data_IF_379218423896
#
_entry.id   IF_379218423896
#
_cell.length_a   1.000
_cell.length_b   1.000
_cell.length_c   1.000
_cell.angle_alpha   90.00
_cell.angle_beta   90.00
_cell.angle_gamma   90.00
#
_symmetry.space_group_name_H-M   'P 1'
#
loop_
_entity.id
_entity.type
_entity.pdbx_description
1 polymer ?
#
# COMPACT_ATOMS: atom_id res chain seq x y z
N UNK A 1 10.86 -7.02 -0.41
CA UNK A 1 11.03 -6.32 0.30
C UNK A 1 11.48 -4.73 -0.39
N UNK A 2 11.32 -3.31 0.48
CA UNK A 2 11.64 -2.14 -0.05
C UNK A 2 12.65 -1.68 0.81
N UNK A 3 13.57 -1.10 0.31
CA UNK A 3 14.61 -0.27 0.73
C UNK A 3 14.49 0.82 1.36
N UNK A 4 14.47 0.88 2.60
CA UNK A 4 13.57 2.38 3.11
C UNK A 4 13.97 3.61 2.71
N UNK A 5 15.18 3.57 2.91
CA UNK A 5 16.36 4.75 2.65
C UNK A 5 16.37 5.04 0.90
N UNK A 6 16.37 4.15 -0.26
CA UNK A 6 16.16 4.53 -1.18
C UNK A 6 15.16 4.27 -2.37
N UNK A 7 14.11 3.52 -1.53
CA UNK A 7 13.18 2.87 -2.51
C UNK A 7 12.81 2.24 -3.31
N UNK A 8 14.22 1.18 -3.04
CA UNK A 8 14.23 0.10 -4.45
C UNK A 8 14.54 -1.16 -4.13
N UNK A 9 13.66 -1.90 -4.45
CA UNK A 9 13.24 -3.01 -4.57
C UNK A 9 14.56 -4.15 -4.00
N UNK A 10 14.16 -5.09 -3.02
CA UNK A 10 15.40 -6.21 -2.10
C UNK A 10 14.67 -7.24 -2.66
N UNK A 11 15.26 -7.95 -3.48
CA UNK A 11 14.80 -9.22 -3.78
C UNK A 11 15.60 -10.73 -3.23
N UNK A 12 14.92 -11.11 -2.03
CA UNK A 12 16.14 -12.54 -1.63
C UNK A 12 15.36 -13.38 -2.71
N UNK A 13 17.02 -14.03 -3.01
CA UNK A 13 16.96 -15.02 -3.70
C UNK A 13 17.40 -16.38 -2.26
N UNK A 14 18.20 -16.56 -1.65
CA UNK A 14 19.30 -17.41 -0.51
C UNK A 14 18.72 -16.71 0.85
N UNK A 15 19.01 -17.49 1.75
CA UNK A 15 18.82 -17.51 3.48
C UNK A 15 17.62 -17.53 4.59
N UNK A 16 17.36 -17.21 5.43
CA UNK A 16 16.23 -17.33 5.76
C UNK A 16 14.96 -16.39 5.47
N UNK A 17 14.11 -17.97 4.87
CA UNK A 17 12.53 -16.94 4.55
C UNK A 17 12.09 -16.33 5.60
N UNK A 18 12.03 -16.50 6.83
CA UNK A 18 10.78 -15.90 8.14
C UNK A 18 11.72 -14.26 7.89
N UNK A 19 12.80 -13.96 7.84
CA UNK A 19 13.13 -12.69 7.61
C UNK A 19 12.65 -12.05 6.49
N UNK A 20 13.06 -13.13 5.68
CA UNK A 20 12.34 -12.12 3.86
C UNK A 20 10.51 -12.14 4.16
N UNK A 21 10.10 -12.96 4.68
CA UNK A 21 8.43 -12.94 5.02
C UNK A 21 8.67 -12.09 5.73
N UNK A 22 9.03 -11.43 6.92
CA UNK A 22 8.87 -10.41 7.81
C UNK A 22 9.64 -9.46 6.93
N UNK A 23 10.17 -9.09 6.30
CA UNK A 23 10.69 -7.41 5.61
C UNK A 23 9.54 -7.36 4.78
N UNK A 24 9.17 -8.56 4.44
CA UNK A 24 7.71 -8.32 2.84
C UNK A 24 7.05 -7.68 3.25
N UNK A 25 5.93 -8.59 4.47
CA UNK A 25 4.89 -7.47 5.27
C UNK A 25 5.25 -6.77 6.42
N UNK A 26 6.31 -5.94 6.24
CA UNK A 26 6.84 -4.14 7.17
C UNK A 26 5.95 -3.60 6.49
N UNK A 27 4.71 -3.40 5.95
CA UNK A 27 3.37 -2.66 6.24
C UNK A 27 3.42 -1.02 6.45
N UNK A 28 3.98 -0.14 6.28
CA UNK A 28 4.49 1.12 7.21
C UNK A 28 3.09 1.88 7.99
N UNK A 29 3.24 1.84 9.12
CA UNK A 29 2.41 2.45 9.75
C UNK A 29 1.89 1.64 10.51
N UNK A 30 1.87 0.14 10.45
CA UNK A 30 1.60 -0.99 11.27
C UNK A 30 2.76 -1.51 11.40
N UNK A 31 3.50 -1.93 11.01
CA UNK A 31 4.99 -3.02 10.93
C UNK A 31 5.79 -2.29 11.24
N UNK A 32 6.98 -2.65 12.28
CA UNK A 32 8.18 -1.99 12.42
C UNK A 32 9.55 -2.65 10.99
N UNK A 33 9.90 -1.50 10.65
CA UNK A 33 11.01 -1.55 9.24
C UNK A 33 11.90 -2.61 9.62
N UNK A 34 12.05 -3.87 9.50
CA UNK A 34 12.90 -4.81 9.47
C UNK A 34 14.61 -4.50 9.29
N UNK A 35 15.41 -4.61 10.20
CA UNK A 35 16.84 -4.56 10.14
C UNK A 35 17.70 -5.39 9.20
N UNK A 36 18.61 -5.23 7.97
CA UNK A 36 18.70 -6.20 7.09
C UNK A 36 20.44 -5.52 6.58
N UNK A 37 21.21 -6.28 7.18
CA UNK A 37 22.57 -5.78 6.98
C UNK A 37 22.73 -4.18 7.26
N UNK A 38 23.29 -3.10 6.49
CA UNK A 38 23.44 -2.20 6.93
C UNK A 38 22.29 -1.31 5.99
N UNK A 39 20.78 -1.62 5.94
CA UNK A 39 19.56 -0.79 5.36
C UNK A 39 18.59 -1.72 6.27
N UNK A 40 17.73 -0.41 5.93
CA UNK A 40 15.95 -1.00 6.96
C UNK A 40 15.48 -1.17 5.84
N UNK A 41 14.53 -2.63 6.10
CA UNK A 41 13.96 -2.53 4.85
C UNK A 41 11.88 -2.57 5.32
N UNK A 42 11.33 -2.17 4.39
CA UNK A 42 10.14 -2.22 4.75
C UNK A 42 9.03 -3.34 3.75
N UNK A 43 7.57 -2.87 3.37
CA UNK A 43 7.16 -4.02 2.61
C UNK A 43 7.51 -3.85 1.45
N UNK A 44 7.02 -4.97 0.30
CA UNK A 44 7.43 -4.96 -0.99
C UNK A 44 6.63 -4.49 -1.99
N UNK A 45 5.07 -4.05 -1.37
CA UNK A 45 4.13 -3.73 -2.04
C UNK A 45 4.23 -2.07 -1.91
N UNK A 46 5.47 -1.32 -1.62
CA UNK A 46 5.60 0.11 -1.77
C UNK A 46 6.57 0.38 -2.88
N UNK A 47 7.74 -0.29 -3.32
CA UNK A 47 8.43 -0.30 -4.56
C UNK A 47 8.06 -1.13 -5.46
N UNK A 48 7.25 -2.78 -5.65
CA UNK A 48 6.47 -3.59 -6.61
C UNK A 48 5.91 -4.30 -5.56
N UNK A 49 4.47 -3.49 -5.73
CA UNK A 49 3.43 -4.62 -5.28
C UNK A 49 3.00 -5.86 -6.28
N UNK A 50 3.42 -5.80 -7.67
CA UNK A 50 3.01 -6.72 -8.43
C UNK A 50 4.24 -7.44 -9.09
N UNK A 51 5.26 -8.22 -8.50
CA UNK A 51 6.72 -8.07 -8.92
C UNK A 51 7.21 -9.23 -10.52
N UNK A 52 6.18 -8.72 -11.63
CA UNK A 52 5.74 -9.86 -12.70
C UNK A 52 7.65 -9.81 -12.91
N UNK A 53 7.85 -8.74 -13.54
CA UNK A 53 9.46 -8.30 -13.92
C UNK A 53 10.58 -9.02 -13.27
N UNK A 54 10.43 -9.00 -12.04
CA UNK A 54 11.30 -9.86 -11.16
C UNK A 54 10.98 -11.30 -11.55
N UNK A 55 9.70 -11.20 -11.04
CA UNK A 55 9.78 -13.24 -11.36
C UNK A 55 10.56 -13.75 -13.26
N UNK A 56 10.20 -12.77 -13.94
CA UNK A 56 10.98 -13.43 -15.61
C UNK A 56 11.92 -13.18 -15.53
N UNK A 57 12.37 -12.33 -14.51
CA UNK A 57 14.02 -11.91 -14.64
C UNK A 57 14.60 -13.62 -13.67
N UNK A 58 14.08 -13.97 -13.12
CA UNK A 58 14.23 -15.40 -12.05
C UNK A 58 14.52 -16.63 -13.21
N UNK A 59 13.72 -16.12 -14.57
CA UNK A 59 13.52 -17.24 -15.50
C UNK A 59 12.14 -17.92 -15.74
N UNK A 60 10.96 -17.39 -15.33
CA UNK A 60 9.61 -18.08 -15.61
C UNK A 60 9.50 -17.38 -16.90
N UNK A 61 8.90 -18.60 -17.69
CA UNK A 61 8.18 -18.56 -19.03
C UNK A 61 7.01 -18.42 -18.79
N UNK A 62 6.27 -18.72 -18.11
CA UNK A 62 5.04 -18.43 -17.78
C UNK A 62 4.59 -17.70 -16.05
N UNK A 63 4.09 -16.77 -15.95
CA UNK A 63 3.80 -16.11 -15.32
C UNK A 63 2.44 -15.68 -15.06
N UNK A 64 1.79 -15.99 -13.56
CA UNK A 64 0.48 -15.56 -13.38
C UNK A 64 0.64 -14.89 -11.95
N UNK A 65 0.07 -13.55 -12.38
CA UNK A 65 -0.20 -12.61 -11.35
C UNK A 65 -1.48 -12.93 -10.61
N UNK A 66 -1.84 -12.46 -9.14
CA UNK A 66 -2.46 -12.33 -8.85
C UNK A 66 -2.73 -11.04 -7.95
N UNK A 67 -3.67 -10.02 -8.46
CA UNK A 67 -3.35 -8.69 -8.44
C UNK A 67 -5.11 -8.71 -7.25
N UNK A 68 -4.25 -7.88 -6.34
CA UNK A 68 -5.20 -7.81 -4.77
C UNK A 68 -5.88 -6.19 -4.88
N UNK A 69 -5.45 -5.36 -5.69
CA UNK A 69 -5.63 -3.99 -5.94
C UNK A 69 -6.24 -3.95 -7.11
N UNK A 70 -7.54 -4.43 -7.58
CA UNK A 70 -7.82 -4.22 -9.27
C UNK A 70 -9.21 -3.03 -8.90
N UNK A 71 -9.15 -2.68 -8.02
CA UNK A 71 -9.41 -1.13 -7.85
C UNK A 71 -9.70 -0.23 -6.48
N UNK A 72 -9.33 0.80 -6.57
CA UNK A 72 -9.10 1.54 -5.37
C UNK A 72 -10.37 1.36 -3.80
N UNK A 73 -9.48 0.86 -2.97
CA UNK A 73 -10.26 0.51 -1.78
C UNK A 73 -10.63 1.98 -0.90
N UNK A 74 -12.19 2.16 -0.97
CA UNK A 74 -12.99 3.12 -0.56
C UNK A 74 -12.98 3.28 0.99
N UNK A 75 -11.85 2.99 1.22
CA UNK A 75 -11.84 3.26 3.26
C UNK A 75 -12.68 4.45 3.30
N UNK A 76 -13.35 4.39 4.63
CA UNK A 76 -13.72 5.81 4.74
C UNK A 76 -14.86 5.99 4.36
N UNK A 77 -14.89 6.18 2.84
CA UNK A 77 -15.69 7.21 2.39
C UNK A 77 -17.21 7.28 2.23
N UNK A 78 -17.74 6.13 2.33
CA UNK A 78 -19.38 5.79 2.24
C UNK A 78 -20.12 7.05 3.22
N UNK A 79 -19.42 7.86 3.98
CA UNK A 79 -20.04 8.65 4.60
C UNK A 79 -19.63 10.07 3.51
N UNK A 80 -18.48 10.21 3.26
CA UNK A 80 -17.81 11.45 2.98
C UNK A 80 -18.45 11.93 1.26
N UNK A 81 -19.37 10.56 0.80
CA UNK A 81 -19.37 10.50 -0.86
C UNK A 81 -21.00 11.21 -0.63
N UNK A 82 -21.56 11.08 0.16
CA UNK A 82 -22.59 11.29 -0.19
C UNK A 82 -23.07 13.03 0.14
N UNK A 83 -22.30 13.84 0.51
CA UNK A 83 -22.22 15.32 0.19
C UNK A 83 -21.69 15.71 -1.37
N UNK A 84 -22.42 16.09 -1.76
CA UNK A 84 -21.72 16.81 -3.13
C UNK A 84 -20.94 17.54 -3.07
N UNK A 85 -19.63 16.82 -3.13
CA UNK A 85 -18.13 17.30 -3.61
C UNK A 85 -18.32 18.40 -4.71
N UNK A 86 -19.02 19.40 -4.89
CA UNK A 86 -18.56 20.54 -5.79
C UNK A 86 -17.11 20.60 -5.71
N UNK A 87 -16.54 20.67 -6.90
CA UNK A 87 -15.74 20.54 -8.01
C UNK A 87 -14.74 21.85 -7.17
N UNK A 88 -13.54 21.56 -6.12
CA UNK A 88 -12.80 22.80 -5.72
C UNK A 88 -12.72 23.77 -6.98
N UNK A 89 -13.00 25.13 -6.91
CA UNK A 89 -12.15 25.65 -8.13
C UNK A 89 -10.93 25.34 -8.17
N UNK A 90 -10.32 25.64 -9.56
CA UNK A 90 -9.03 25.32 -9.55
C UNK A 90 -8.10 26.43 -8.92
N UNK A 91 -7.07 25.96 -8.16
CA UNK A 91 -6.49 26.61 -6.83
C UNK A 91 -5.80 27.25 -7.81
N UNK A 92 -5.67 28.50 -7.91
CA UNK A 92 -4.52 29.43 -8.81
C UNK A 92 -3.76 29.26 -7.62
N UNK A 93 -2.07 29.51 -8.45
CA UNK A 93 -0.70 29.15 -7.73
C UNK A 93 -0.63 30.17 -6.44
N UNK A 94 -1.11 31.44 -7.09
CA UNK A 94 -0.94 32.58 -6.35
C UNK A 94 -2.13 33.00 -5.09
N UNK A 95 -2.96 31.65 -4.91
CA UNK A 95 -3.64 31.53 -3.42
C UNK A 95 -2.88 30.42 -2.51
N UNK A 96 -2.24 29.64 -2.87
CA UNK A 96 -1.41 28.93 -2.21
C UNK A 96 -0.26 29.54 -1.42
N UNK A 97 -0.51 30.12 -0.16
CA UNK A 97 -0.03 30.50 1.04
C UNK A 97 1.07 30.05 1.52
N UNK A 98 2.15 29.27 0.69
CA UNK A 98 3.12 28.57 1.16
C UNK A 98 3.77 29.59 2.48
N UNK A 99 2.91 28.80 3.70
CA UNK A 99 3.92 28.80 5.17
C UNK A 99 5.20 28.69 5.33
N UNK A 100 6.04 29.24 4.66
CA UNK A 100 7.08 29.15 4.96
C UNK A 100 7.54 29.41 6.44
N UNK A 101 7.83 27.98 6.78
CA UNK A 101 8.23 27.47 8.07
C UNK A 101 9.31 27.69 8.16
N UNK A 102 9.69 28.91 8.62
CA UNK A 102 11.11 29.48 9.02
C UNK A 102 11.86 28.54 10.49
N UNK A 103 12.40 28.25 10.66
CA UNK A 103 13.51 27.59 11.54
C UNK A 103 12.81 27.37 13.34
N UNK A 104 11.60 26.18 12.97
CA UNK A 104 11.44 25.45 13.90
C UNK A 104 12.33 24.04 13.95
N UNK A 105 13.18 23.72 12.98
CA UNK A 105 14.44 22.82 13.24
C UNK A 105 16.03 23.25 13.88
N UNK A 106 15.88 24.55 14.42
CA UNK A 106 17.07 24.53 15.56
C UNK A 106 16.87 24.81 17.02
N UNK A 107 16.13 24.04 17.53
CA UNK A 107 15.68 23.86 19.02
C UNK A 107 15.97 22.23 19.60
N UNK A 108 16.86 21.53 18.97
CA UNK A 108 16.81 20.08 19.27
C UNK A 108 17.87 20.11 19.89
N UNK A 109 17.67 20.76 21.46
CA UNK A 109 18.96 20.04 22.61
C UNK A 109 18.29 20.03 23.84
N UNK A 110 16.94 20.64 23.92
CA UNK A 110 16.84 20.98 25.67
C UNK A 110 15.15 20.90 25.64
N UNK A 111 14.22 19.83 25.69
CA UNK A 111 13.21 19.82 25.80
C UNK A 111 12.21 18.58 25.25
N UNK A 112 12.48 17.07 25.41
CA UNK A 112 11.80 16.41 24.91
C UNK A 112 10.41 16.23 25.62
N UNK A 113 9.86 17.02 26.60
CA UNK A 113 8.34 17.42 27.01
C UNK A 113 7.76 17.90 26.63
N UNK A 114 8.12 19.06 25.79
CA UNK A 114 7.34 20.11 25.37
C UNK A 114 6.47 19.38 23.98
N UNK A 115 7.41 19.04 23.24
CA UNK A 115 7.28 18.45 22.01
C UNK A 115 6.03 17.05 22.10
N UNK A 116 6.15 16.46 22.71
CA UNK A 116 5.28 15.38 23.24
C UNK A 116 3.90 15.83 24.31
N UNK A 117 3.72 16.89 24.68
CA UNK A 117 2.81 17.58 25.20
C UNK A 117 2.14 18.16 23.97
N UNK A 118 2.65 18.94 23.19
CA UNK A 118 2.24 19.25 21.80
C UNK A 118 1.69 18.47 20.86
N UNK A 119 2.09 17.17 20.82
CA UNK A 119 2.05 16.13 19.88
C UNK A 119 -0.15 15.61 20.84
N UNK A 120 0.33 14.98 22.00
CA UNK A 120 -0.42 15.12 22.91
C UNK A 120 -1.61 16.02 22.74
N UNK A 121 -1.17 17.27 22.79
CA UNK A 121 -2.63 18.41 22.76
C UNK A 121 -3.02 18.36 20.95
N UNK A 122 -2.56 18.09 20.15
CA UNK A 122 -2.97 17.76 18.89
C UNK A 122 -3.69 16.77 18.42
N UNK A 123 -3.05 15.65 19.28
CA UNK A 123 -3.57 14.20 19.28
C UNK A 123 -5.33 14.68 20.07
N UNK A 124 -4.99 15.24 20.48
CA UNK A 124 -6.58 15.54 22.40
C UNK A 124 -7.46 16.33 21.79
N UNK A 125 -7.18 17.40 20.87
CA UNK A 125 -7.81 18.05 19.89
C UNK A 125 -8.19 17.58 18.81
N UNK A 126 -7.55 16.64 18.05
CA UNK A 126 -8.17 15.75 16.82
C UNK A 126 -9.35 14.82 17.29
N UNK A 127 -8.88 14.31 18.21
CA UNK A 127 -10.45 13.55 19.31
C UNK A 127 -11.84 14.59 19.10
N UNK A 128 -11.52 15.61 19.99
CA UNK A 128 -12.54 16.79 20.02
C UNK A 128 -13.31 17.34 19.14
N UNK A 129 -12.19 17.72 18.00
CA UNK A 129 -13.16 18.19 17.03
C UNK A 129 -13.03 17.24 16.11
N UNK A 130 -12.95 16.47 15.98
CA UNK A 130 -13.31 15.06 14.57
C UNK A 130 -14.90 14.75 14.51
N UNK A 131 -15.87 15.54 13.93
CA UNK A 131 -16.84 14.83 13.52
C UNK A 131 -17.09 13.44 13.37
N UNK A 132 -18.12 13.06 13.63
CA UNK A 132 -18.12 11.12 13.49
C UNK A 132 -17.37 10.70 12.45
N UNK A 133 -17.24 11.20 11.22
CA UNK A 133 -16.58 11.14 9.88
C UNK A 133 -15.60 11.36 9.42
N UNK A 134 -14.49 11.78 10.33
CA UNK A 134 -13.05 12.39 9.66
C UNK A 134 -11.97 11.15 10.17
N UNK A 135 -11.33 10.97 8.80
CA UNK A 135 -10.51 9.68 8.52
C UNK A 135 -9.29 10.15 10.23
N UNK A 136 -8.55 9.11 10.67
CA UNK A 136 -7.27 9.27 11.73
C UNK A 136 -6.20 9.69 10.61
N UNK A 137 -5.23 10.28 11.66
CA UNK A 137 -4.33 10.03 10.62
C UNK A 137 -3.89 8.75 10.27
N UNK A 138 -3.65 7.48 11.59
CA UNK A 138 -3.11 5.81 10.91
C UNK A 138 -4.16 5.53 9.42
N UNK A 139 -5.56 5.95 9.33
CA UNK A 139 -6.47 5.82 8.42
C UNK A 139 -5.84 7.00 7.21
N UNK A 140 -5.89 7.82 7.05
CA UNK A 140 -4.98 8.38 6.39
C UNK A 140 -3.74 7.93 5.69
N UNK A 141 -2.90 8.03 6.33
CA UNK A 141 -1.39 6.86 6.11
C UNK A 141 -1.96 5.72 5.42
N UNK A 142 -2.67 4.98 5.55
CA UNK A 142 -3.47 3.90 5.28
C UNK A 142 -3.97 3.85 3.70
N UNK A 143 -4.69 4.58 3.65
CA UNK A 143 -5.56 5.07 2.51
C UNK A 143 -4.36 5.44 1.59
N UNK A 144 -3.37 6.19 1.68
CA UNK A 144 -2.30 6.75 1.10
C UNK A 144 -1.53 5.80 0.19
N UNK A 145 -0.99 4.78 1.41
CA UNK A 145 -0.24 3.27 0.99
C UNK A 145 -1.03 2.72 0.04
N UNK A 146 -2.81 2.47 -0.02
CA UNK A 146 -3.50 1.49 -0.53
C UNK A 146 -3.21 2.17 -2.24
N UNK A 147 -3.66 3.50 -2.42
CA UNK A 147 -3.42 4.86 -3.38
C UNK A 147 -2.25 4.50 -4.34
N UNK A 148 -1.30 4.50 -3.72
CA UNK A 148 0.29 4.59 -4.09
C UNK A 148 0.51 2.49 -5.01
N UNK A 149 -0.03 1.87 -3.86
CA UNK A 149 -0.16 0.80 -4.83
C UNK A 149 -1.09 0.08 -5.87
N UNK A 150 -1.92 0.50 -5.59
CA UNK A 150 -3.05 1.07 -6.78
C UNK A 150 -2.30 1.27 -8.05
N UNK A 151 -1.87 2.36 -7.74
CA UNK A 151 -1.01 3.48 -9.34
C UNK A 151 -0.19 2.75 -9.58
N UNK A 152 1.03 2.02 -8.85
CA UNK A 152 2.03 1.23 -9.07
C UNK A 152 1.79 -0.04 -9.95
N UNK A 153 0.59 -0.66 -9.13
CA UNK A 153 -0.19 -2.14 -9.90
C UNK A 153 -0.79 -1.56 -11.50
N UNK A 154 -1.40 -0.54 -11.60
CA UNK A 154 -1.73 -0.32 -12.45
C UNK A 154 -0.78 0.42 -13.75
N UNK A 155 0.07 0.80 -13.22
CA UNK A 155 1.62 0.65 -14.24
C UNK A 155 2.61 -0.40 -14.42
N UNK A 156 1.95 -1.06 -13.70
CA UNK A 156 3.28 -2.19 -13.77
C UNK A 156 2.74 -3.22 -15.29
N UNK A 157 1.42 -3.11 -14.62
CA UNK A 157 0.47 -4.21 -15.71
C UNK A 157 0.41 -3.70 -17.14
N UNK A 158 0.64 -2.12 -16.99
CA UNK A 158 0.44 -1.36 -18.19
C UNK A 158 1.65 -1.74 -19.25
N UNK A 159 3.19 -1.56 -18.26
CA UNK A 159 4.14 -2.16 -19.24
C UNK A 159 4.92 -3.52 -18.93
N UNK A 160 4.38 -4.47 -18.00
CA UNK A 160 4.40 -5.47 -18.04
C UNK A 160 3.61 -6.71 -17.27
N UNK A 161 3.00 -6.99 -18.72
CA UNK A 161 1.49 -7.87 -18.51
C UNK A 161 1.91 -8.95 -18.01
N UNK A 162 1.21 -9.72 -17.12
CA UNK A 162 1.71 -11.24 -16.98
C UNK A 162 0.85 -12.13 -17.85
N UNK A 163 1.62 -13.32 -17.74
CA UNK A 163 0.53 -14.36 -19.06
C UNK A 163 -0.88 -14.62 -18.89
N UNK A 164 -1.37 -14.81 -17.36
CA UNK A 164 -2.56 -15.01 -17.00
C UNK A 164 -2.57 -14.04 -15.88
N UNK A 165 -3.68 -13.14 -15.69
CA UNK A 165 -3.90 -12.02 -14.37
C UNK A 165 -5.31 -12.60 -13.97
N UNK A 166 -4.83 -12.96 -12.61
CA UNK A 166 -6.36 -13.16 -11.32
C UNK A 166 -6.27 -12.03 -10.45
N UNK A 167 -7.73 -11.95 -10.59
CA UNK A 167 -8.00 -10.54 -9.88
C UNK A 167 -9.06 -10.75 -8.95
N UNK A 168 -8.93 -11.09 -7.77
CA UNK A 168 -10.12 -11.42 -6.56
C UNK A 168 -10.78 -10.48 -6.28
N UNK A 169 -12.19 -10.05 -6.18
CA UNK A 169 -13.00 -9.17 -5.66
C UNK A 169 -12.52 -8.80 -3.85
N UNK A 170 -11.67 -8.30 -3.84
CA UNK A 170 -11.27 -8.39 -1.79
C UNK A 170 -11.45 -6.78 -1.74
N UNK A 171 -11.68 -6.22 -2.25
CA UNK A 171 -11.98 -4.24 -1.98
C UNK A 171 -12.52 -4.20 -0.43
N UNK A 172 -13.76 -4.76 -0.26
CA UNK A 172 -14.32 -4.46 1.02
C UNK A 172 -14.04 -5.29 2.07
N UNK A 173 -12.65 -5.54 1.75
CA UNK A 173 -11.92 -6.45 2.94
C UNK A 173 -10.63 -5.77 3.24
N UNK A 174 -10.10 -5.74 4.86
CA UNK A 174 -9.71 -5.20 5.51
C UNK A 174 -8.31 -6.05 5.45
N UNK A 175 -7.00 -5.21 5.27
CA UNK A 175 -6.02 -5.80 5.18
C UNK A 175 -5.71 -6.82 6.27
N UNK A 176 -5.95 -6.32 7.68
CA UNK A 176 -6.07 -6.78 8.99
C UNK A 176 -7.11 -7.44 9.47
N UNK A 177 -7.86 -7.81 8.67
CA UNK A 177 -9.07 -8.54 9.17
C UNK A 177 -9.10 -10.18 8.59
N UNK A 178 -8.46 -10.73 9.80
CA UNK A 178 -8.27 -12.28 9.52
C UNK A 178 -9.54 -13.29 9.83
N UNK A 179 -10.46 -12.84 10.02
CA UNK A 179 -11.96 -13.36 10.76
C UNK A 179 -12.77 -13.65 9.02
N UNK A 180 -12.47 -13.06 8.19
CA UNK A 180 -13.13 -13.21 7.40
C UNK A 180 -12.11 -13.85 5.94
N UNK A 181 -11.27 -15.17 6.62
CA UNK A 181 -10.13 -15.61 5.68
C UNK A 181 -10.97 -16.47 4.52
N UNK A 182 -12.04 -16.90 5.41
CA UNK A 182 -13.20 -18.09 4.43
C UNK A 182 -13.55 -17.63 2.92
N UNK A 183 -14.24 -16.18 3.41
CA UNK A 183 -14.47 -15.14 2.27
C UNK A 183 -13.51 -14.86 1.17
N UNK A 184 -12.37 -14.83 1.81
CA UNK A 184 -11.28 -13.78 0.70
C UNK A 184 -10.73 -15.21 0.00
N UNK A 185 -10.56 -16.45 0.65
CA UNK A 185 -10.33 -17.91 0.07
C UNK A 185 -11.17 -18.10 -0.85
N UNK A 186 -12.75 -17.89 -0.98
CA UNK A 186 -13.64 -18.10 -1.86
C UNK A 186 -13.69 -17.03 -2.79
N UNK A 187 -13.35 -15.66 -2.91
CA UNK A 187 -12.80 -14.93 -4.05
C UNK A 187 -11.96 -15.18 -4.77
N UNK A 188 -10.72 -15.75 -4.15
CA UNK A 188 -9.71 -16.06 -5.16
C UNK A 188 -9.66 -17.78 -5.44
N UNK A 189 -10.88 -18.11 -4.97
CA UNK A 189 -10.95 -19.48 -5.95
C UNK A 189 -12.03 -18.91 -6.85
N UNK A 190 -13.18 -18.54 -7.03
CA UNK A 190 -13.88 -17.31 -7.93
C UNK A 190 -13.24 -16.55 -9.49
N UNK A 191 -12.14 -15.97 -8.56
CA UNK A 191 -11.44 -15.70 -9.42
C UNK A 191 -10.40 -16.28 -10.82
N UNK A 192 -9.88 -17.30 -9.64
CA UNK A 192 -9.36 -18.36 -10.68
C UNK A 192 -10.03 -18.63 -11.90
N UNK A 193 -11.58 -19.42 -11.11
CA UNK A 193 -11.79 -20.20 -12.15
C UNK A 193 -12.95 -20.01 -13.62
N UNK A 194 -12.79 -18.24 -13.24
CA UNK A 194 -13.30 -17.33 -14.28
C UNK A 194 -12.09 -17.44 -15.23
N UNK A 195 -10.84 -17.40 -15.28
CA UNK A 195 -9.36 -17.19 -16.06
C UNK A 195 -9.03 -18.83 -16.08
N UNK A 196 -9.99 -20.03 -15.40
CA UNK A 196 -9.30 -21.76 -16.42
C UNK A 196 -8.91 -21.22 -17.25
N UNK A 197 -10.09 -21.33 -18.07
CA UNK A 197 -9.67 -21.99 -19.56
C UNK A 197 -8.60 -21.10 -20.06
N UNK A 198 -8.54 -19.71 -19.78
CA UNK A 198 -7.60 -18.97 -20.53
C UNK A 198 -6.10 -19.88 -19.89
N UNK A 199 -5.86 -19.94 -18.37
CA UNK A 199 -5.06 -21.07 -18.01
C UNK A 199 -4.49 -21.92 -18.80
N UNK A 200 -5.46 -22.62 -18.73
CA UNK A 200 -5.55 -24.05 -19.57
C UNK A 200 -5.05 -24.20 -20.93
N UNK A 201 -5.12 -23.21 -21.75
CA UNK A 201 -4.86 -23.16 -23.00
C UNK A 201 -3.34 -22.48 -22.88
N UNK A 202 -2.84 -21.70 -22.39
CA UNK A 202 -1.37 -20.85 -21.95
C UNK A 202 -0.68 -22.36 -21.52
N UNK A 203 -0.93 -22.64 -20.47
CA UNK A 203 -0.58 -24.03 -20.04
C UNK A 203 -0.04 -25.06 -21.14
N UNK A 204 -0.67 -25.24 -22.32
CA UNK A 204 -1.02 -26.61 -23.36
C UNK A 204 -0.10 -25.65 -24.25
N UNK A 205 -0.09 -24.55 -24.46
CA UNK A 205 0.90 -24.40 -25.27
C UNK A 205 2.51 -23.65 -25.28
N UNK A 206 2.49 -24.21 -23.35
CA UNK A 206 4.06 -23.65 -23.30
C UNK A 206 4.88 -25.25 -23.02
N UNK A 207 3.97 -25.89 -22.72
CA UNK A 207 4.42 -27.55 -22.63
C UNK A 207 4.37 -28.50 -24.22
#
# INVERSE_FOLDING_TARGET
>A
ATDYATGAPVVFRSGNVLEALRASVSIPGVLVPVRYRDTLLVDGGVSIPLPISVVRGMGAGLTIAVNLHPRLRKRGLRHLVKSRVETPAPVHPEDVEIIRGGSALAATSAGGSKWLRLIEQWLAAERGTGGKNMPNIFDVIAQSVDIMEYINTALMLKYDSPTVLVEPNVTDVSTLNFADAGKIMYEGYLACSRVKGQLTRKIKAWV
#
